data_IF_503331982196
#
_entry.id   IF_503331982196
#
_cell.length_a   1.000
_cell.length_b   1.000
_cell.length_c   1.000
_cell.angle_alpha   90.00
_cell.angle_beta   90.00
_cell.angle_gamma   90.00
#
_symmetry.space_group_name_H-M   'P 1'
#
loop_
_entity.id
_entity.type
_entity.pdbx_description
1 polymer ?
#
# COMPACT_ATOMS: atom_id res chain seq x y z
N UNK A 1 1.94 17.27 17.72
CA UNK A 1 2.06 16.57 16.55
C UNK A 1 0.96 16.64 16.01
N UNK A 2 0.58 16.97 14.76
CA UNK A 2 -0.42 16.07 14.38
C UNK A 2 -0.75 14.99 14.18
N UNK A 3 -2.18 14.64 14.79
CA UNK A 3 -2.76 13.61 15.05
C UNK A 3 -3.85 13.36 13.90
N UNK A 4 -4.14 12.41 13.09
CA UNK A 4 -5.47 11.70 11.98
C UNK A 4 -5.88 10.76 12.86
N UNK A 5 -7.47 11.30 13.48
CA UNK A 5 -7.96 10.43 13.99
C UNK A 5 -9.20 9.53 13.17
N UNK A 6 -9.29 9.54 11.77
CA UNK A 6 -9.78 8.91 10.71
C UNK A 6 -9.99 9.75 9.90
N UNK A 7 -10.16 11.38 9.72
CA UNK A 7 -10.72 12.72 8.89
C UNK A 7 -10.82 11.84 7.79
N UNK A 8 -11.75 12.68 6.55
CA UNK A 8 -11.47 12.39 5.23
C UNK A 8 -10.57 13.40 4.83
N UNK A 9 -9.06 14.05 5.28
CA UNK A 9 -8.31 14.93 5.04
C UNK A 9 -6.95 14.25 4.83
N UNK A 10 -6.46 14.28 3.27
CA UNK A 10 -5.59 13.37 2.89
C UNK A 10 -4.09 14.28 3.16
N UNK A 11 -4.30 15.79 2.89
CA UNK A 11 -3.08 16.66 3.55
C UNK A 11 -3.05 16.53 5.28
N UNK A 12 -3.73 16.44 6.39
CA UNK A 12 -3.75 16.07 7.72
C UNK A 12 -3.26 14.55 7.62
N UNK A 13 -3.61 13.45 7.09
CA UNK A 13 -2.82 12.23 6.89
C UNK A 13 -1.59 12.32 7.00
N UNK A 14 -0.86 12.96 5.45
CA UNK A 14 0.12 13.06 5.07
C UNK A 14 1.13 13.68 6.43
N UNK A 15 0.40 14.52 6.98
CA UNK A 15 1.58 14.97 8.29
C UNK A 15 1.41 14.02 9.40
N UNK A 16 0.56 13.21 9.47
CA UNK A 16 0.45 12.65 11.02
C UNK A 16 0.99 11.30 10.81
N UNK A 17 1.45 10.53 9.47
CA UNK A 17 2.27 9.96 9.24
C UNK A 17 3.48 9.46 8.74
N UNK A 18 4.57 8.43 8.61
CA UNK A 18 5.36 8.51 8.09
C UNK A 18 5.68 8.17 6.47
N UNK A 19 4.70 8.50 5.91
CA UNK A 19 4.63 8.59 4.57
C UNK A 19 5.55 10.07 3.39
N UNK A 20 6.23 10.85 4.24
CA UNK A 20 6.92 11.74 3.70
C UNK A 20 8.25 11.70 3.00
N UNK A 21 8.05 12.28 2.09
CA UNK A 21 8.72 12.05 0.55
C UNK A 21 10.33 11.69 1.31
N UNK A 22 10.81 11.70 2.11
CA UNK A 22 11.92 11.71 2.38
C UNK A 22 11.91 10.13 4.12
N UNK A 23 10.76 9.90 4.22
CA UNK A 23 10.87 9.40 5.65
C UNK A 23 10.32 7.74 4.99
N UNK A 24 9.66 7.51 3.93
CA UNK A 24 9.10 6.35 2.88
C UNK A 24 10.63 6.01 2.86
N UNK A 25 11.50 6.62 2.50
CA UNK A 25 13.17 5.90 1.88
C UNK A 25 13.87 5.33 3.56
N UNK A 26 13.71 6.15 4.35
CA UNK A 26 14.56 5.73 5.70
C UNK A 26 13.76 4.52 6.70
N UNK A 27 12.74 4.37 6.01
CA UNK A 27 11.50 3.02 6.51
C UNK A 27 12.07 2.15 5.55
N UNK A 28 11.96 1.96 4.20
CA UNK A 28 11.97 1.12 3.30
C UNK A 28 13.29 0.53 3.66
N UNK A 29 14.77 1.30 3.86
CA UNK A 29 16.48 1.23 3.92
C UNK A 29 16.33 0.63 5.40
N UNK A 30 15.54 0.92 6.60
CA UNK A 30 15.77 0.39 7.88
C UNK A 30 15.02 -1.20 7.68
N UNK A 31 13.90 -1.55 7.15
CA UNK A 31 12.80 -2.66 7.44
C UNK A 31 14.07 -3.75 6.09
N UNK A 32 15.29 -3.24 5.43
CA UNK A 32 15.86 -4.27 4.66
C UNK A 32 17.59 -4.09 4.64
N UNK A 33 17.78 -2.99 6.10
CA UNK A 33 19.22 -3.00 6.43
C UNK A 33 20.35 -4.40 6.06
N UNK A 34 19.50 -5.21 6.58
CA UNK A 34 20.42 -6.44 5.97
C UNK A 34 20.70 -7.26 4.87
N UNK A 35 20.03 -6.49 4.33
CA UNK A 35 20.47 -6.72 2.59
C UNK A 35 20.61 -6.02 1.90
N UNK A 36 21.06 -5.12 2.15
CA UNK A 36 21.96 -3.61 1.64
C UNK A 36 23.30 -3.75 2.31
N UNK A 37 24.55 -4.12 1.40
CA UNK A 37 25.95 -3.89 1.80
C UNK A 37 26.65 -2.93 2.06
N UNK A 38 26.10 -1.62 1.50
CA UNK A 38 26.34 -0.36 1.78
C UNK A 38 26.23 0.66 2.78
N UNK A 39 27.49 0.76 3.92
CA UNK A 39 27.52 0.99 5.23
C UNK A 39 26.96 2.24 5.40
N UNK A 40 27.23 3.37 4.38
CA UNK A 40 26.78 5.16 4.20
C UNK A 40 25.20 5.09 4.04
N UNK A 41 24.99 5.36 5.36
CA UNK A 41 23.17 5.13 5.52
C UNK A 41 22.40 6.04 4.26
N UNK A 42 22.81 7.38 4.50
CA UNK A 42 22.49 8.82 3.41
C UNK A 42 22.25 7.84 2.11
N UNK A 43 24.16 7.04 1.93
CA UNK A 43 24.02 7.24 -0.17
C UNK A 43 22.97 5.92 -0.32
N UNK A 44 22.71 5.01 0.61
CA UNK A 44 21.74 3.39 0.42
C UNK A 44 20.86 3.79 0.24
N UNK A 45 20.01 4.85 1.19
CA UNK A 45 18.99 5.60 1.04
C UNK A 45 18.87 6.42 -0.37
N UNK A 46 19.20 7.00 -0.62
CA UNK A 46 18.83 7.92 -1.78
C UNK A 46 19.67 7.17 -3.11
N UNK A 47 20.47 5.89 -2.82
CA UNK A 47 20.39 4.86 -4.29
C UNK A 47 19.22 3.69 -4.17
N UNK A 48 18.65 3.27 -2.90
CA UNK A 48 17.36 2.84 -3.04
C UNK A 48 16.29 4.03 -3.51
N UNK A 49 16.39 4.63 -3.16
CA UNK A 49 14.81 5.74 -3.87
C UNK A 49 15.40 5.54 -5.19
N UNK A 50 16.61 5.84 -6.03
CA UNK A 50 16.80 5.51 -7.30
C UNK A 50 16.21 4.66 -8.02
N UNK A 51 17.16 3.72 -7.40
CA UNK A 51 16.59 1.88 -8.05
C UNK A 51 15.18 1.96 -8.24
N UNK A 52 14.33 2.09 -7.26
CA UNK A 52 12.84 1.52 -7.23
C UNK A 52 12.41 2.34 -7.68
N UNK A 53 12.50 4.02 -7.68
CA UNK A 53 11.63 5.14 -8.96
C UNK A 53 11.99 3.90 -10.14
N UNK A 54 13.36 3.75 -10.61
CA UNK A 54 13.24 3.28 -11.68
C UNK A 54 12.64 1.87 -12.09
N UNK A 55 12.84 0.79 -10.99
CA UNK A 55 12.00 -0.27 -11.40
C UNK A 55 10.25 0.00 -11.69
N UNK A 56 10.11 1.02 -10.78
CA UNK A 56 8.23 1.32 -11.30
C UNK A 56 8.25 2.18 -12.87
N UNK A 57 9.16 2.73 -13.13
CA UNK A 57 8.99 3.10 -14.43
C UNK A 57 9.50 2.05 -15.20
N UNK A 58 10.37 1.27 -15.21
CA UNK A 58 10.52 0.22 -16.19
C UNK A 58 9.63 -1.07 -16.48
N UNK A 59 9.07 -1.31 -14.90
CA UNK A 59 7.74 -2.29 -14.76
C UNK A 59 6.52 -1.77 -15.92
N UNK A 60 6.17 -0.22 -15.21
CA UNK A 60 4.72 0.27 -15.89
C UNK A 60 5.41 0.38 -17.61
N UNK A 61 5.85 0.17 -18.28
CA UNK A 61 6.91 -0.01 -19.60
C UNK A 61 6.47 -1.37 -20.36
N UNK A 62 6.86 -2.08 -19.79
CA UNK A 62 7.50 -3.01 -20.45
C UNK A 62 6.95 -4.20 -19.61
N UNK A 63 6.64 -4.23 -18.37
CA UNK A 63 6.15 -5.49 -17.63
C UNK A 63 7.24 -5.84 -16.28
N UNK A 64 7.49 -6.06 -14.96
CA UNK A 64 8.70 -6.17 -14.52
C UNK A 64 9.36 -8.08 -15.19
N UNK A 65 8.39 -8.71 -15.50
CA UNK A 65 8.68 -9.74 -15.64
C UNK A 65 10.14 -9.90 -17.06
N UNK A 66 9.54 -8.56 -17.89
CA UNK A 66 10.45 -8.63 -19.18
C UNK A 66 11.61 -7.50 -18.66
N UNK A 67 11.42 -6.91 -17.84
CA UNK A 67 12.77 -6.30 -17.33
C UNK A 67 13.78 -6.92 -16.67
N UNK A 68 15.26 -6.12 -17.16
CA UNK A 68 15.98 -6.66 -17.38
C UNK A 68 17.33 -6.24 -15.74
N UNK A 69 18.04 -6.47 -15.00
CA UNK A 69 19.17 -5.90 -14.29
C UNK A 69 20.21 -4.44 -15.19
N UNK A 70 20.28 -5.14 -16.50
CA UNK A 70 20.90 -4.27 -17.76
C UNK A 70 19.95 -3.04 -18.02
N UNK A 71 18.74 -3.02 -17.79
CA UNK A 71 17.95 -1.69 -18.33
C UNK A 71 18.22 -0.89 -16.34
N UNK A 72 17.75 -1.56 -15.70
CA UNK A 72 17.92 -0.89 -14.60
C UNK A 72 19.22 -0.61 -14.02
N UNK A 73 19.79 -0.71 -14.65
CA UNK A 73 21.69 -0.41 -14.49
C UNK A 73 21.78 0.83 -16.05
N UNK A 74 21.29 0.71 -16.70
CA UNK A 74 21.37 1.87 -17.80
C UNK A 74 20.36 3.46 -17.33
N UNK A 75 19.05 2.86 -16.72
CA UNK A 75 18.46 3.83 -15.98
C UNK A 75 18.49 4.30 -15.13
N UNK A 76 19.27 3.98 -13.93
CA UNK A 76 19.87 4.57 -13.11
C UNK A 76 21.41 5.22 -13.02
N UNK A 77 21.94 4.66 -13.92
CA UNK A 77 23.07 5.32 -14.75
C UNK A 77 24.45 4.10 -12.93
N UNK A 78 24.26 3.37 -12.62
CA UNK A 78 24.51 2.74 -12.03
C UNK A 78 25.47 1.25 -12.33
N UNK A 79 26.59 0.83 -12.32
CA UNK A 79 27.13 -0.36 -13.06
C UNK A 79 26.37 -1.95 -11.94
N UNK A 80 26.08 -2.72 -12.51
CA UNK A 80 25.50 -4.03 -12.39
C UNK A 80 26.48 -4.38 -11.24
N UNK A 81 27.86 -4.20 -10.53
CA UNK A 81 28.24 -4.40 -9.39
C UNK A 81 27.51 -3.67 -8.55
N UNK A 82 27.54 -2.27 -8.42
CA UNK A 82 26.82 -0.91 -7.97
C UNK A 82 25.41 -1.62 -7.19
N UNK A 83 24.93 -2.11 -8.23
CA UNK A 83 23.12 -2.68 -7.81
C UNK A 83 23.11 -3.48 -7.42
N UNK A 84 23.71 -4.95 -7.53
CA UNK A 84 24.16 -6.26 -6.74
C UNK A 84 24.33 -5.41 -5.47
N UNK A 85 25.55 -4.36 -4.30
CA UNK A 85 25.26 -4.02 -3.27
C UNK A 85 24.02 -3.37 -2.51
N UNK A 86 22.60 -3.49 -3.15
CA UNK A 86 21.72 -2.95 -2.90
C UNK A 86 20.58 -3.41 -2.76
N UNK A 87 20.54 -4.03 -4.06
CA UNK A 87 18.84 -5.38 -3.91
C UNK A 87 19.17 -6.72 -4.63
N UNK A 88 21.07 -7.50 -4.32
CA UNK A 88 21.39 -8.44 -4.56
C UNK A 88 20.46 -9.13 -5.81
N UNK A 89 19.73 -9.51 -6.22
CA UNK A 89 18.68 -10.01 -6.98
C UNK A 89 17.49 -8.76 -7.70
N UNK A 90 17.00 -9.39 -8.97
CA UNK A 90 15.67 -8.74 -9.63
C UNK A 90 14.81 -8.95 -8.37
N UNK A 91 14.95 -10.63 -8.02
CA UNK A 91 14.37 -11.28 -7.29
C UNK A 91 14.00 -10.57 -6.19
N UNK A 92 15.04 -10.30 -5.08
CA UNK A 92 14.94 -10.14 -3.98
C UNK A 92 14.97 -8.08 -4.35
N UNK A 93 14.89 -7.66 -5.00
CA UNK A 93 14.40 -6.28 -5.18
C UNK A 93 12.77 -6.27 -5.20
N UNK A 94 12.00 -7.59 -5.86
CA UNK A 94 10.80 -7.57 -5.73
C UNK A 94 10.35 -7.89 -4.32
N UNK A 95 11.17 -9.00 -3.57
CA UNK A 95 10.31 -8.86 -2.24
C UNK A 95 10.86 -7.91 -0.87
N UNK A 96 11.55 -6.79 -1.77
CA UNK A 96 11.76 -5.64 -1.04
C UNK A 96 10.66 -4.88 -0.94
N UNK A 97 10.17 -5.11 -1.94
CA UNK A 97 8.88 -4.34 -2.42
C UNK A 97 7.74 -4.69 -1.73
N UNK A 98 7.13 -5.92 -1.50
CA UNK A 98 6.57 -6.75 -1.41
C UNK A 98 6.04 -6.34 0.28
N UNK A 99 7.65 -6.45 0.55
CA UNK A 99 7.55 -7.03 2.38
C UNK A 99 7.54 -5.19 2.74
N UNK A 100 7.93 -4.09 1.94
CA UNK A 100 7.72 -3.02 2.52
C UNK A 100 6.40 -2.46 2.54
N UNK A 101 5.22 -3.22 1.79
CA UNK A 101 3.50 -2.38 1.54
C UNK A 101 2.74 -2.93 3.25
N UNK A 102 3.48 -3.91 4.02
CA UNK A 102 2.72 -4.12 4.88
C UNK A 102 2.83 -2.98 6.28
N UNK A 103 4.41 -3.65 6.29
CA UNK A 103 5.06 -2.49 7.28
C UNK A 103 4.25 -1.12 7.11
N UNK A 104 4.60 -0.66 6.28
CA UNK A 104 4.09 0.70 5.65
C UNK A 104 2.32 1.23 6.45
N UNK A 105 1.94 0.36 5.81
CA UNK A 105 0.37 0.25 6.29
C UNK A 105 0.07 -0.57 7.59
N UNK A 106 1.09 -0.92 8.66
CA UNK A 106 0.92 -0.99 9.97
C UNK A 106 1.46 0.25 10.63
N UNK A 107 2.43 0.50 9.96
CA UNK A 107 2.98 1.90 10.50
C UNK A 107 1.89 3.07 10.62
N UNK A 108 1.14 3.04 9.87
CA UNK A 108 -0.33 4.35 9.45
C UNK A 108 -0.95 4.25 9.66
N UNK A 109 -1.65 3.33 9.79
CA UNK A 109 -3.04 2.89 10.47
C UNK A 109 -3.96 1.87 11.48
N UNK A 110 -2.09 0.47 11.83
CA UNK A 110 -2.59 -0.22 12.47
C UNK A 110 -2.36 0.60 13.97
N UNK A 111 -0.94 1.30 14.47
CA UNK A 111 -1.04 2.02 14.85
C UNK A 111 -2.20 3.54 15.55
N UNK A 112 -2.75 3.36 14.65
CA UNK A 112 -4.03 4.78 14.64
C UNK A 112 -5.59 3.51 15.47
N UNK A 113 -5.55 2.63 14.93
CA UNK A 113 -6.69 1.93 15.39
C UNK A 113 -6.45 1.21 16.85
N UNK A 114 -7.27 2.31 17.94
CA UNK A 114 -7.24 1.79 18.98
C UNK A 114 -8.17 0.93 19.29
N UNK A 115 -8.06 0.10 20.98
CA UNK A 115 -8.71 -0.78 20.88
C UNK A 115 -10.18 -0.59 21.74
N UNK A 116 -10.74 0.63 22.14
CA UNK A 116 -11.32 1.84 22.32
C UNK A 116 -12.40 1.88 21.10
N UNK A 117 -11.88 2.11 20.02
CA UNK A 117 -12.66 2.24 19.05
C UNK A 117 -13.90 1.49 18.89
N UNK A 118 -14.86 2.12 18.54
CA UNK A 118 -15.97 1.11 17.61
C UNK A 118 -15.72 0.67 16.91
N UNK A 119 -16.25 -0.80 16.11
CA UNK A 119 -15.98 -1.71 14.91
C UNK A 119 -16.18 -0.97 13.95
N UNK A 120 -16.96 -0.01 14.14
CA UNK A 120 -17.56 0.63 12.55
C UNK A 120 -16.71 1.57 12.08
N UNK A 121 -16.36 2.67 13.39
CA UNK A 121 -15.11 3.72 13.35
C UNK A 121 -13.64 2.95 12.88
N UNK A 122 -13.36 1.90 13.77
CA UNK A 122 -12.08 0.83 13.47
C UNK A 122 -12.15 1.10 11.54
N UNK A 123 -13.28 0.56 10.58
CA UNK A 123 -14.06 0.33 9.27
C UNK A 123 -13.27 1.50 8.48
N UNK A 124 -14.07 2.55 9.33
CA UNK A 124 -14.13 3.92 8.55
C UNK A 124 -12.30 4.05 8.31
N UNK A 125 -11.68 4.13 9.59
CA UNK A 125 -10.50 4.28 9.30
C UNK A 125 -9.56 3.41 8.50
N UNK A 126 -9.82 2.12 8.57
CA UNK A 126 -9.03 1.56 8.07
C UNK A 126 -9.47 1.62 6.27
N UNK A 127 -10.30 2.00 5.95
CA UNK A 127 -11.13 2.32 4.56
C UNK A 127 -10.59 3.69 4.09
N UNK A 128 -10.31 4.69 4.99
CA UNK A 128 -9.36 5.97 4.53
C UNK A 128 -8.42 5.95 4.64
N UNK A 129 -7.51 5.06 5.59
CA UNK A 129 -6.11 5.21 5.57
C UNK A 129 -5.66 4.30 4.67
N UNK A 130 -5.96 3.26 3.69
CA UNK A 130 -5.94 2.30 2.85
C UNK A 130 -6.21 3.33 1.63
N UNK A 131 -6.94 3.84 0.81
CA UNK A 131 -7.10 5.23 0.00
C UNK A 131 -5.99 6.31 0.18
N UNK A 132 -5.57 6.83 1.52
CA UNK A 132 -4.50 7.64 1.11
C UNK A 132 -3.25 7.12 1.36
N UNK A 133 -2.65 6.15 1.72
CA UNK A 133 -1.63 5.31 1.66
C UNK A 133 -1.44 4.92 0.02
N UNK A 134 -2.26 4.38 -0.47
CA UNK A 134 -2.39 3.98 -1.65
C UNK A 134 -2.26 5.53 -2.79
N UNK A 135 -2.70 6.39 -2.56
CA UNK A 135 -2.85 7.74 -2.67
C UNK A 135 -1.35 7.88 -3.26
N UNK A 136 -0.66 8.17 -1.79
CA UNK A 136 0.69 8.60 -1.89
C UNK A 136 1.55 7.79 -2.04
N UNK A 137 1.43 6.83 -2.61
CA UNK A 137 2.49 5.68 -2.60
C UNK A 137 1.85 4.71 -4.11
N UNK A 138 1.37 5.54 -4.61
CA UNK A 138 0.64 5.00 -5.82
C UNK A 138 1.36 3.67 -6.63
N UNK A 139 2.64 4.25 -7.08
CA UNK A 139 3.43 3.50 -8.01
C UNK A 139 3.58 1.90 -7.69
N UNK A 140 3.88 1.76 -5.95
CA UNK A 140 4.13 1.03 -5.17
C UNK A 140 3.16 -0.15 -4.94
N UNK A 141 1.52 0.28 -4.92
CA UNK A 141 0.65 -0.53 -4.68
C UNK A 141 0.05 -0.60 -6.27
N UNK A 142 0.38 -0.27 -7.16
CA UNK A 142 0.16 -0.47 -8.84
C UNK A 142 1.49 -1.70 -8.79
N UNK A 143 2.63 -1.61 -8.61
CA UNK A 143 3.25 -2.48 -9.15
C UNK A 143 3.30 -3.74 -8.56
N UNK A 144 3.01 -3.98 -6.66
CA UNK A 144 2.28 -4.50 -5.98
C UNK A 144 0.92 -5.77 -6.31
N UNK A 145 0.43 -5.10 -7.30
CA UNK A 145 -0.55 -5.85 -7.89
C UNK A 145 -0.69 -6.41 -9.17
N UNK A 146 0.51 -5.58 -10.06
CA UNK A 146 0.34 -5.81 -11.35
C UNK A 146 1.38 -7.09 -11.62
N UNK A 147 2.07 -6.89 -10.60
CA UNK A 147 3.43 -8.12 -10.63
C UNK A 147 3.22 -9.36 -10.45
N UNK A 148 2.17 -9.88 -9.62
CA UNK A 148 1.78 -10.99 -8.99
C UNK A 148 1.90 -11.92 -9.61
N UNK A 149 1.90 -12.23 -10.63
CA UNK A 149 2.06 -13.62 -11.54
C UNK A 149 3.31 -14.48 -11.42
N UNK A 150 3.79 -13.24 -12.04
CA UNK A 150 5.88 -13.53 -12.33
C UNK A 150 6.83 -13.43 -11.10
N UNK A 151 6.13 -13.61 -9.95
CA UNK A 151 7.40 -13.24 -8.91
C UNK A 151 7.62 -14.44 -8.39
N UNK A 152 8.96 -14.83 -7.29
CA UNK A 152 8.98 -15.92 -7.11
C UNK A 152 8.32 -16.64 -6.03
N UNK A 153 8.08 -18.03 -5.63
CA UNK A 153 7.12 -18.80 -4.37
C UNK A 153 7.35 -17.88 -3.54
N UNK A 154 7.79 -17.19 -2.94
CA UNK A 154 8.41 -16.38 -1.76
C UNK A 154 7.53 -15.31 -1.81
N UNK A 155 7.54 -14.55 -2.63
CA UNK A 155 7.03 -13.01 -2.97
C UNK A 155 5.39 -13.23 -2.80
N UNK A 156 5.06 -14.76 -3.96
CA UNK A 156 3.28 -14.80 -3.80
C UNK A 156 3.11 -15.15 -2.91
N UNK A 157 3.86 -15.63 -1.66
CA UNK A 157 3.43 -15.95 -0.29
C UNK A 157 3.17 -14.93 0.45
N UNK A 158 3.95 -14.11 0.88
CA UNK A 158 3.76 -12.80 1.11
C UNK A 158 2.53 -11.60 0.94
N UNK A 159 2.39 -12.12 -0.47
CA UNK A 159 1.76 -11.10 -1.55
C UNK A 159 0.36 -11.47 -0.84
N UNK A 160 0.11 -12.65 -0.82
CA UNK A 160 -1.29 -13.46 -0.67
C UNK A 160 -1.32 -13.27 1.07
N UNK A 161 -0.40 -13.41 1.33
CA UNK A 161 -0.55 -13.51 3.07
C UNK A 161 -1.48 -12.01 3.56
N UNK A 162 -0.76 -10.73 2.95
CA UNK A 162 -0.64 -9.56 2.88
C UNK A 162 -2.44 -9.29 2.39
N UNK A 163 -2.87 -9.92 1.57
CA UNK A 163 -3.89 -9.75 1.14
C UNK A 163 -5.18 -10.42 1.98
N UNK A 164 -4.66 -11.39 2.28
CA UNK A 164 -5.14 -12.33 3.33
C UNK A 164 -5.80 -11.50 4.75
N UNK A 165 -4.62 -10.69 5.18
CA UNK A 165 -4.52 -10.17 6.18
C UNK A 165 -5.61 -9.24 6.77
N UNK A 166 -5.49 -8.32 5.16
CA UNK A 166 -6.22 -6.90 5.43
C UNK A 166 -8.17 -7.39 5.15
N UNK A 167 -8.06 -8.68 4.32
CA UNK A 167 -9.61 -8.86 4.23
C UNK A 167 -9.90 -9.44 5.63
N UNK A 168 -9.58 -10.00 6.22
CA UNK A 168 -9.95 -10.36 7.66
C UNK A 168 -10.04 -9.19 8.73
N UNK A 169 -9.27 -8.42 8.15
CA UNK A 169 -9.69 -7.00 9.53
C UNK A 169 -10.71 -6.53 8.74
N UNK A 170 -10.85 -6.44 7.45
CA UNK A 170 -12.18 -5.49 7.22
C UNK A 170 -13.19 -6.81 7.80
N UNK A 171 -13.57 -7.96 7.22
CA UNK A 171 -14.48 -8.72 7.70
C UNK A 171 -14.73 -8.64 9.28
N UNK A 172 -13.60 -8.80 10.25
CA UNK A 172 -13.67 -8.40 11.37
C UNK A 172 -14.37 -7.82 12.07
N UNK A 173 -13.90 -6.24 11.49
CA UNK A 173 -15.02 -5.11 12.03
C UNK A 173 -16.50 -5.18 11.58
N UNK A 174 -16.46 -5.85 10.41
CA UNK A 174 -18.10 -5.95 9.90
C UNK A 174 -19.17 -6.65 10.84
N UNK A 175 -18.16 -7.75 11.22
CA UNK A 175 -18.99 -8.66 11.89
C UNK A 175 -19.35 -8.31 13.56
N UNK A 176 -17.87 -7.76 14.13
CA UNK A 176 -18.10 -6.75 15.22
C UNK A 176 -19.39 -5.89 15.15
N UNK A 177 -19.32 -4.81 14.25
CA UNK A 177 -20.25 -3.59 14.32
C UNK A 177 -22.08 -4.64 13.96
N UNK A 178 -21.69 -5.93 13.38
CA UNK A 178 -23.21 -6.73 13.58
C UNK A 178 -23.55 -7.06 14.54
N UNK A 179 -22.27 -7.61 15.62
CA UNK A 179 -22.94 -8.21 16.55
C UNK A 179 -22.87 -7.17 18.01
N UNK A 180 -22.85 -5.99 17.55
CA UNK A 180 -23.04 -4.73 18.55
C UNK A 180 -24.15 -4.17 17.58
N UNK A 181 -24.80 -4.31 16.71
CA UNK A 181 -26.38 -4.08 16.08
C UNK A 181 -26.08 -2.52 15.60
N UNK A 182 -25.02 -2.22 15.04
CA UNK A 182 -24.36 -1.10 14.49
C UNK A 182 -24.57 -1.37 13.19
N UNK A 183 -24.66 -2.25 12.22
CA UNK A 183 -25.10 -2.65 11.23
C UNK A 183 -25.81 -3.83 10.96
N UNK A 184 -26.52 -3.66 9.95
CA UNK A 184 -27.41 -5.15 9.66
C UNK A 184 -26.43 -6.27 9.62
N UNK A 185 -27.33 -7.49 9.27
CA UNK A 185 -26.86 -8.80 8.85
C UNK A 185 -26.66 -8.59 7.66
N UNK A 186 -25.45 -8.90 6.79
CA UNK A 186 -25.14 -9.37 5.35
C UNK A 186 -24.31 -9.99 4.84
N UNK A 187 -24.39 -10.70 3.66
CA UNK A 187 -23.08 -11.46 3.58
C UNK A 187 -22.30 -11.50 3.32
N UNK A 188 -21.18 -11.43 4.74
CA UNK A 188 -19.81 -10.97 5.53
C UNK A 188 -18.87 -11.39 3.94
N UNK A 189 -18.48 -12.18 3.67
CA UNK A 189 -17.39 -12.28 2.34
C UNK A 189 -17.87 -11.71 1.65
N UNK A 190 -18.76 -11.72 0.82
CA UNK A 190 -18.89 -10.77 -0.36
C UNK A 190 -18.94 -9.62 -0.19
N UNK A 191 -19.96 -9.04 1.44
CA UNK A 191 -19.80 -7.64 1.25
C UNK A 191 -17.81 -7.17 1.95
N UNK A 192 -17.34 -7.66 2.38
CA UNK A 192 -15.91 -7.61 2.48
C UNK A 192 -14.96 -7.63 1.03
N UNK A 193 -15.23 -8.46 0.32
CA UNK A 193 -14.69 -8.64 -0.90
C UNK A 193 -14.62 -7.27 -2.09
N UNK A 194 -16.27 -7.20 -1.64
CA UNK A 194 -16.78 -5.97 -2.99
C UNK A 194 -15.94 -4.30 -2.09
N UNK A 195 -15.58 -4.12 -0.97
CA UNK A 195 -15.00 -3.34 -0.16
C UNK A 195 -13.63 -3.33 -0.72
N UNK A 196 -12.89 -4.69 -0.40
CA UNK A 196 -11.40 -4.39 -0.89
C UNK A 196 -11.23 -3.81 -2.75
N UNK A 197 -12.10 -4.61 -3.38
CA UNK A 197 -12.25 -3.90 -4.90
C UNK A 197 -12.67 -2.59 -4.53
N UNK A 198 -13.26 -1.89 -4.02
CA UNK A 198 -13.55 -0.51 -4.44
C UNK A 198 -11.96 -0.09 -3.80
N UNK A 199 -11.47 -0.19 -2.67
CA UNK A 199 -10.27 -0.13 -2.24
C UNK A 199 -9.03 0.03 -3.42
N UNK A 200 -9.02 -1.12 -4.05
CA UNK A 200 -8.31 -1.76 -5.29
C UNK A 200 -8.40 -1.23 -6.33
N UNK A 201 -9.65 -0.90 -6.88
CA UNK A 201 -9.96 0.33 -7.49
C UNK A 201 -9.24 1.33 -8.18
N UNK A 202 -9.22 1.89 -6.80
CA UNK A 202 -7.79 3.51 -6.65
C UNK A 202 -7.34 3.43 -7.26
N UNK A 203 -6.12 2.87 -6.69
CA UNK A 203 -4.70 2.66 -7.53
C UNK A 203 -4.46 1.70 -8.71
N UNK A 204 -5.40 1.04 -8.93
CA UNK A 204 -5.71 0.43 -10.66
C UNK A 204 -6.10 1.28 -11.97
N UNK A 205 -6.64 2.20 -11.34
CA UNK A 205 -7.54 3.03 -12.20
C UNK A 205 -7.48 4.34 -11.86
N UNK A 206 -6.15 4.64 -10.93
CA UNK A 206 -5.95 6.08 -10.89
C UNK A 206 -5.66 7.18 -12.12
N UNK A 207 -5.28 6.72 -13.08
CA UNK A 207 -5.27 7.68 -14.25
C UNK A 207 -6.47 7.90 -14.65
N UNK A 208 -7.45 7.24 -15.18
CA UNK A 208 -9.34 7.34 -15.12
C UNK A 208 -9.43 8.44 -14.12
N UNK A 209 -9.21 8.08 -12.96
CA UNK A 209 -10.05 9.14 -11.72
C UNK A 209 -9.57 10.76 -11.85
N UNK A 210 -8.07 10.61 -12.31
CA UNK A 210 -7.07 11.70 -12.58
C UNK A 210 -7.04 12.52 -13.54
N UNK A 211 -7.59 11.87 -14.95
CA UNK A 211 -8.81 12.52 -16.11
C UNK A 211 -9.83 12.55 -15.83
N UNK A 212 -10.35 12.42 -15.14
CA UNK A 212 -11.81 12.89 -14.31
C UNK A 212 -11.80 13.82 -13.46
N UNK A 213 -10.86 14.58 -12.95
CA UNK A 213 -10.55 15.82 -11.71
C UNK A 213 -10.92 14.68 -10.18
N UNK A 214 -10.84 13.57 -10.56
CA UNK A 214 -11.39 13.15 -8.86
C UNK A 214 -10.36 12.78 -7.74
N UNK A 215 -10.68 13.68 -6.96
CA UNK A 215 -9.67 13.30 -5.59
C UNK A 215 -10.05 12.36 -4.79
N UNK A 216 -9.04 11.66 -4.24
CA UNK A 216 -9.05 10.79 -3.24
C UNK A 216 -10.15 11.42 -2.11
N UNK A 217 -10.26 11.95 -1.47
CA UNK A 217 -10.95 12.30 -0.53
C UNK A 217 -12.84 11.95 -1.16
N UNK A 218 -13.04 12.67 -2.28
CA UNK A 218 -14.04 12.43 -3.29
C UNK A 218 -14.36 11.43 -3.79
N UNK A 219 -13.31 10.68 -3.60
CA UNK A 219 -13.60 8.80 -4.14
C UNK A 219 -13.98 8.31 -2.95
N UNK A 220 -13.59 8.49 -1.85
CA UNK A 220 -14.04 8.05 -0.29
C UNK A 220 -15.27 8.22 0.08
N UNK A 221 -15.68 10.04 -0.54
CA UNK A 221 -16.74 10.36 -0.13
C UNK A 221 -18.20 9.29 -0.80
N UNK A 222 -17.77 9.28 -1.74
CA UNK A 222 -18.65 8.67 -2.44
C UNK A 222 -18.92 6.64 -2.44
N UNK A 223 -17.37 6.13 -2.25
CA UNK A 223 -17.72 4.34 -1.48
C UNK A 223 -18.09 4.39 -0.09
N UNK A 224 -17.91 5.30 0.72
CA UNK A 224 -18.25 5.57 1.98
C UNK A 224 -19.84 5.65 2.02
N UNK A 225 -20.16 6.44 1.12
CA UNK A 225 -21.89 6.26 0.99
C UNK A 225 -22.30 4.74 0.50
N UNK A 226 -22.07 4.40 -0.30
CA UNK A 226 -22.27 2.69 -0.84
C UNK A 226 -21.91 1.61 0.13
N UNK A 227 -20.98 1.97 0.73
CA UNK A 227 -20.84 1.12 1.83
C UNK A 227 -22.47 1.34 2.99
N UNK A 228 -22.02 2.49 3.74
CA UNK A 228 -22.80 2.42 4.47
C UNK A 228 -24.31 2.16 4.18
N UNK A 229 -24.73 2.56 2.85
CA UNK A 229 -26.44 1.76 2.11
C UNK A 229 -26.21 0.30 2.64
N UNK A 230 -24.82 -0.25 1.97
CA UNK A 230 -25.47 -1.74 2.31
C UNK A 230 -25.09 -2.00 3.37
N UNK A 231 -24.48 -1.99 4.12
CA UNK A 231 -24.17 -1.92 5.70
C UNK A 231 -25.34 -1.35 6.37
N UNK A 232 -26.47 -0.51 5.88
CA UNK A 232 -27.13 0.08 7.71
C UNK A 232 -29.00 0.37 6.46
N UNK A 233 -29.03 -0.37 5.46
CA UNK A 233 -30.10 0.12 4.72
C UNK A 233 -30.85 -1.43 4.12
N UNK A 234 -30.38 -2.67 4.94
CA UNK A 234 -31.09 -3.99 4.36
C UNK A 234 -32.39 -3.98 5.45
#
# INVERSE_FOLDING_TARGET
MTVWNGENDFALFKKSVPISSQAIWTAFYHLHKEKVQVQKENVAIEKLRIIIKATFKLSNQKGFSLMSLRDLSQATNMSMGSLYNYIGSKSQLAEMIHQFLPHIFNACIGEQLRSSDAPDVKLEKLIRGHIFISEALQPWFFFAFMETKHLSRSVKEIAKSNEIYSEELIECFIAQAIEQNIYQSCNLFLTSMMIKSLLQNWYIKHSKYKASDVSCEGYLEYIEQVIKKQLILN
#
